data_IF_539377935407
#
_entry.id   IF_539377935407
#
_cell.length_a   1.000
_cell.length_b   1.000
_cell.length_c   1.000
_cell.angle_alpha   90.00
_cell.angle_beta   90.00
_cell.angle_gamma   90.00
#
_symmetry.space_group_name_H-M   'P 1'
#
loop_
_entity.id
_entity.type
_entity.pdbx_description
1 polymer ?
#
# COMPACT_ATOMS: atom_id res chain seq x y z
N UNK A 1 3.91 -17.55 13.35
CA UNK A 1 2.85 -17.36 13.15
C UNK A 1 2.21 -16.23 14.00
N UNK A 2 2.18 -15.77 15.11
CA UNK A 2 1.38 -14.84 15.45
C UNK A 2 1.69 -13.10 15.39
N UNK A 3 2.61 -12.94 14.39
CA UNK A 3 3.23 -11.43 14.38
C UNK A 3 2.27 -10.99 12.85
N UNK A 4 1.77 -11.57 11.80
CA UNK A 4 1.48 -11.10 10.73
C UNK A 4 -0.05 -10.69 10.69
N UNK A 5 -0.70 -11.61 11.79
CA UNK A 5 -2.19 -10.85 12.47
C UNK A 5 -2.03 -9.60 12.77
N UNK A 6 -1.09 -9.33 13.58
CA UNK A 6 -1.08 -8.14 14.46
C UNK A 6 -0.84 -6.74 13.05
N UNK A 7 0.01 -6.97 12.44
CA UNK A 7 -0.24 -5.92 11.56
C UNK A 7 -1.65 -5.80 10.50
N UNK A 8 -1.86 -7.05 10.48
CA UNK A 8 -3.16 -6.78 9.38
C UNK A 8 -4.53 -6.37 9.94
N UNK A 9 -4.28 -6.91 11.29
CA UNK A 9 -5.76 -6.39 12.31
C UNK A 9 -5.59 -4.77 12.90
N UNK A 10 -4.15 -4.25 12.69
CA UNK A 10 -3.37 -2.58 12.87
C UNK A 10 -4.40 -1.83 11.67
N UNK A 11 -3.85 -2.75 10.65
CA UNK A 11 -4.62 -1.64 9.21
C UNK A 11 -6.16 -1.93 8.79
N UNK A 12 -6.33 -3.18 9.35
CA UNK A 12 -7.59 -2.96 9.01
C UNK A 12 -8.73 -1.91 10.19
N UNK A 13 -8.26 -1.86 11.66
CA UNK A 13 -8.76 -0.55 12.45
C UNK A 13 -8.60 0.61 11.95
N UNK A 14 -7.42 0.77 11.28
CA UNK A 14 -7.30 2.21 10.78
C UNK A 14 -8.08 2.12 9.63
N UNK A 15 -7.83 1.09 8.71
CA UNK A 15 -9.03 1.75 7.12
C UNK A 15 -10.37 1.69 7.63
N UNK A 16 -10.63 1.08 8.72
CA UNK A 16 -11.99 1.44 9.30
C UNK A 16 -12.57 2.92 9.92
N UNK A 17 -11.88 3.31 10.64
CA UNK A 17 -11.52 4.20 11.30
C UNK A 17 -11.39 5.92 10.81
N UNK A 18 -10.55 6.03 9.88
CA UNK A 18 -10.08 6.59 8.92
C UNK A 18 -11.29 7.10 7.83
N UNK A 19 -11.97 7.81 7.79
CA UNK A 19 -12.92 8.51 6.99
C UNK A 19 -12.55 9.52 6.01
N UNK A 20 -11.64 9.60 5.84
CA UNK A 20 -10.61 10.66 4.52
C UNK A 20 -10.49 8.95 3.13
N UNK A 21 -10.82 7.79 3.72
CA UNK A 21 -10.21 6.79 2.57
C UNK A 21 -11.56 6.72 1.99
N UNK A 22 -11.67 6.85 0.66
CA UNK A 22 -12.23 6.11 -0.37
C UNK A 22 -12.20 4.84 -0.78
N UNK A 23 -13.61 4.22 -1.34
CA UNK A 23 -13.45 3.17 -2.26
C UNK A 23 -12.04 2.52 -2.87
N UNK A 24 -11.81 4.04 -3.62
CA UNK A 24 -10.88 3.40 -4.55
C UNK A 24 -9.41 2.96 -3.74
N UNK A 25 -9.42 4.15 -2.56
CA UNK A 25 -8.41 4.39 -1.48
C UNK A 25 -8.34 2.83 -0.97
N UNK A 26 -9.24 1.94 -0.86
CA UNK A 26 -9.28 0.96 -0.21
C UNK A 26 -8.64 0.12 -1.02
N UNK A 27 -9.35 -0.05 -2.38
CA UNK A 27 -8.91 -1.16 -3.37
C UNK A 27 -7.72 -1.08 -3.93
N UNK A 28 -6.54 0.64 -4.13
CA UNK A 28 -5.49 -0.11 -3.71
C UNK A 28 -4.85 0.01 -2.94
N UNK A 29 -5.01 -0.03 -1.51
CA UNK A 29 -4.63 -0.80 -0.19
C UNK A 29 -4.64 -1.92 -0.43
N UNK A 30 -5.73 -2.84 -0.85
CA UNK A 30 -6.04 -4.23 -1.11
C UNK A 30 -5.07 -4.91 -2.23
N UNK A 31 -5.08 -3.90 -3.49
CA UNK A 31 -3.89 -4.57 -4.25
C UNK A 31 -2.46 -4.28 -3.67
N UNK A 32 -2.01 -3.68 -2.94
CA UNK A 32 -0.83 -3.25 -2.03
C UNK A 32 -0.18 -4.00 -1.47
N UNK A 33 -1.51 -4.64 -0.72
CA UNK A 33 -1.20 -6.05 0.21
C UNK A 33 -0.83 -7.39 -0.57
N UNK A 34 -1.63 -7.77 -1.63
CA UNK A 34 -1.40 -8.54 -2.45
C UNK A 34 0.30 -8.62 -3.13
N UNK A 35 0.58 -6.86 -3.71
CA UNK A 35 1.82 -7.05 -4.02
C UNK A 35 2.74 -7.23 -3.27
N UNK A 36 3.09 -6.87 -2.29
CA UNK A 36 3.94 -6.61 -0.89
C UNK A 36 3.74 -8.53 -0.55
N UNK A 37 2.59 -9.12 -0.84
CA UNK A 37 2.96 -10.75 -0.88
C UNK A 37 3.54 -11.44 -1.71
N UNK A 38 3.33 -11.30 -2.76
CA UNK A 38 4.42 -11.83 -4.23
C UNK A 38 5.61 -10.98 -3.69
N UNK A 39 5.75 -10.22 -3.64
CA UNK A 39 6.87 -10.21 -3.11
C UNK A 39 7.97 -10.93 -2.15
N UNK A 40 6.86 -11.58 -1.49
CA UNK A 40 7.68 -12.24 -0.65
C UNK A 40 8.14 -11.53 1.05
N UNK A 41 6.68 -10.67 1.23
CA UNK A 41 6.84 -9.81 2.28
C UNK A 41 8.17 -8.84 2.67
N UNK A 42 8.57 -9.15 1.40
CA UNK A 42 10.36 -7.91 0.98
C UNK A 42 9.57 -6.19 1.16
N UNK A 43 10.69 -5.98 1.94
CA UNK A 43 10.10 -4.09 2.98
C UNK A 43 11.64 -3.41 2.52
N UNK A 44 11.80 -2.49 1.72
CA UNK A 44 10.61 -2.21 0.64
C UNK A 44 10.44 -3.11 0.00
N UNK A 45 9.23 -3.30 -1.49
CA UNK A 45 9.07 -4.06 -2.44
C UNK A 45 8.64 -3.44 -3.07
N UNK A 46 9.24 -3.91 -4.39
CA UNK A 46 8.69 -3.04 -6.30
C UNK A 46 7.39 -3.06 -6.87
N UNK A 47 6.58 -2.14 -7.20
CA UNK A 47 5.13 -2.20 -7.70
C UNK A 47 5.46 -1.82 -9.38
N UNK A 48 4.55 -2.03 -10.33
CA UNK A 48 4.05 -1.66 -11.62
C UNK A 48 3.02 -0.77 -11.53
N UNK A 49 2.40 0.43 -12.00
CA UNK A 49 2.03 1.32 -11.54
C UNK A 49 0.53 0.55 -12.67
N UNK A 50 0.88 -0.15 -13.84
CA UNK A 50 -0.21 -0.66 -14.19
C UNK A 50 -0.71 -1.87 -14.06
N UNK A 51 -0.16 -2.44 -13.02
CA UNK A 51 -0.16 -3.77 -12.43
C UNK A 51 -0.77 -3.66 -11.56
N UNK A 52 -0.89 -2.33 -10.71
CA UNK A 52 -1.92 -1.98 -9.50
C UNK A 52 -3.08 -1.47 -9.86
N UNK A 53 -2.98 -0.57 -11.03
CA UNK A 53 -4.20 -0.40 -12.02
C UNK A 53 -5.14 -1.04 -11.74
N UNK A 54 -4.51 -2.62 -12.45
CA UNK A 54 -5.44 -3.46 -12.77
C UNK A 54 -5.95 -4.10 -11.76
N UNK A 55 -4.99 -4.17 -10.70
CA UNK A 55 -5.37 -4.93 -9.67
C UNK A 55 -6.64 -4.74 -8.56
N UNK A 56 -6.10 -3.14 -8.58
CA UNK A 56 -7.03 -2.08 -7.67
C UNK A 56 -7.89 -1.26 -8.45
N UNK A 57 -8.71 -2.23 -9.80
CA UNK A 57 -10.15 -1.71 -10.62
C UNK A 57 -10.01 0.04 -10.94
N UNK A 58 -8.69 0.43 -10.88
CA UNK A 58 -8.60 1.76 -11.13
C UNK A 58 -7.95 2.37 -12.17
N UNK A 59 -9.06 2.34 -13.61
CA UNK A 59 -8.39 2.56 -14.58
C UNK A 59 -8.13 4.09 -15.13
N UNK A 60 -8.39 5.09 -14.43
CA UNK A 60 -8.37 6.62 -14.49
C UNK A 60 -7.03 6.38 -13.64
N UNK A 61 -5.88 7.38 -14.74
CA UNK A 61 -4.32 7.99 -14.39
C UNK A 61 -4.45 8.86 -12.96
N UNK A 62 -5.17 9.58 -13.71
CA UNK A 62 -5.41 10.77 -12.33
C UNK A 62 -6.10 10.04 -11.11
N UNK A 63 -6.89 9.43 -11.06
CA UNK A 63 -7.58 8.80 -9.71
C UNK A 63 -6.46 7.85 -9.14
N UNK A 64 -5.67 7.37 -10.26
CA UNK A 64 -4.53 6.32 -9.42
C UNK A 64 -3.27 7.16 -8.85
N UNK A 65 -2.87 7.80 -9.64
CA UNK A 65 -2.12 9.49 -8.96
C UNK A 65 -2.86 9.98 -7.36
N UNK A 66 -3.60 10.64 -7.58
CA UNK A 66 -4.27 11.24 -6.51
C UNK A 66 -4.56 9.82 -4.83
N UNK A 67 -4.79 8.84 -5.45
CA UNK A 67 -5.37 7.80 -4.37
C UNK A 67 -3.91 7.70 -3.71
N UNK A 68 -3.05 6.98 -4.90
CA UNK A 68 -1.04 6.90 -3.80
C UNK A 68 -0.81 7.74 -3.20
N UNK A 69 -0.90 9.52 -3.80
CA UNK A 69 -0.46 9.99 -2.99
C UNK A 69 -1.39 10.25 -1.69
N UNK A 70 -2.40 10.68 -1.57
CA UNK A 70 -3.21 10.84 -0.02
C UNK A 70 -3.00 9.22 0.18
N UNK A 71 -2.83 8.19 -0.11
CA UNK A 71 -2.59 7.31 0.91
C UNK A 71 -1.14 7.35 1.23
N UNK A 72 -0.01 7.92 0.98
CA UNK A 72 1.03 8.35 1.40
C UNK A 72 1.28 9.86 2.33
N UNK A 73 0.07 10.47 1.89
CA UNK A 73 -0.07 11.61 2.88
C UNK A 73 -1.00 11.47 4.17
N UNK A 74 -1.42 10.09 4.04
CA UNK A 74 -2.57 9.72 4.93
C UNK A 74 -1.68 8.88 6.22
N UNK A 75 -0.42 8.25 5.41
CA UNK A 75 0.76 7.94 6.30
C UNK A 75 0.17 6.37 6.24
N UNK A 76 0.18 5.77 5.73
CA UNK A 76 -0.43 4.48 5.11
C UNK A 76 0.74 3.75 4.58
N UNK A 77 1.86 4.39 4.08
CA UNK A 77 2.70 3.92 2.59
C UNK A 77 3.34 5.07 2.65
N UNK A 78 4.61 4.59 2.38
CA UNK A 78 5.82 5.91 1.59
C UNK A 78 6.33 4.79 0.35
N UNK A 79 6.13 5.87 -1.00
CA UNK A 79 6.27 5.86 -2.25
C UNK A 79 7.05 6.72 -2.75
N UNK A 80 7.70 6.15 -3.37
CA UNK A 80 9.22 6.13 -3.75
C UNK A 80 8.92 6.00 -5.40
N UNK A 81 8.33 6.77 -6.43
CA UNK A 81 8.21 6.61 -8.06
C UNK A 81 9.66 6.50 -8.77
N UNK A 82 9.58 5.31 -9.79
CA UNK A 82 10.34 4.82 -10.42
C UNK A 82 9.90 5.16 -12.22
N UNK A 83 10.74 5.17 -12.88
CA UNK A 83 10.48 5.74 -14.18
C UNK A 83 11.28 3.96 -15.23
N UNK A 84 11.97 3.58 -14.09
CA UNK A 84 12.80 2.35 -14.69
C UNK A 84 11.83 1.36 -14.82
N UNK A 85 11.29 0.34 -15.95
CA UNK A 85 10.55 -0.51 -16.16
C UNK A 85 10.91 -1.74 -15.57
N UNK A 86 12.13 -2.10 -14.96
CA UNK A 86 12.46 -3.08 -14.90
C UNK A 86 12.79 -3.11 -13.12
N UNK A 87 13.25 -1.74 -12.39
CA UNK A 87 12.85 -1.56 -10.77
C UNK A 87 11.67 -1.34 -10.45
N UNK A 88 10.68 -1.05 -10.88
CA UNK A 88 9.76 -0.72 -10.60
C UNK A 88 9.70 0.87 -9.31
N UNK A 89 8.41 1.03 -8.70
CA UNK A 89 8.62 2.11 -7.70
C UNK A 89 8.51 1.48 -6.64
N UNK A 90 8.93 1.73 -5.98
CA UNK A 90 8.97 1.16 -4.12
C UNK A 90 8.42 1.77 -3.71
N UNK A 91 7.52 0.73 -2.93
CA UNK A 91 6.73 1.00 -1.82
C UNK A 91 7.10 0.68 -0.59
N UNK A 92 6.75 1.50 0.81
CA UNK A 92 7.24 0.62 2.05
C UNK A 92 5.93 0.84 2.51
N UNK A 93 5.19 0.19 3.76
CA UNK A 93 4.34 0.14 4.61
C UNK A 93 4.79 1.35 6.08
N UNK A 94 4.05 2.00 5.91
CA UNK A 94 4.00 3.26 7.43
C UNK A 94 3.02 2.54 8.40
N UNK A 95 3.38 1.42 8.35
CA UNK A 95 2.39 0.71 9.66
C UNK A 95 3.39 0.70 11.31
N UNK A 96 2.80 2.23 11.93
CA UNK A 96 3.43 3.29 13.09
C UNK A 96 3.48 1.55 13.92
N UNK A 97 4.47 1.30 14.50
CA UNK A 97 5.01 0.34 15.69
C UNK A 97 6.59 0.66 15.52
N UNK A 98 7.73 1.89 15.55
CA UNK A 98 9.08 1.52 15.51
C UNK A 98 9.36 1.75 17.06
N UNK A 99 8.60 0.59 17.63
CA UNK A 99 8.76 0.65 19.29
C UNK A 99 7.99 -0.68 19.81
N UNK A 100 8.86 -1.77 20.00
CA UNK A 100 7.99 -3.22 20.55
C UNK A 100 7.44 -4.03 19.65
N UNK A 101 8.16 -4.74 19.10
CA UNK A 101 8.23 -6.12 19.29
C UNK A 101 9.11 -7.77 19.59
N UNK A 102 9.38 -7.78 20.57
CA UNK A 102 9.70 -8.55 21.03
C UNK A 102 9.27 -10.02 19.94
#
# INVERSE_FOLDING_TARGET
>A
MRNVNKKLEYLKDRIQADQRLSAFHASLLAALIFASENSGLTHPFQVSRSKLMRSSKIYSTSTYHKCINELQVFGYISYSPSYNPFLGSEVSWKLQNDGVFL
#
